data_IF_635945173519
#
_entry.id   IF_635945173519
#
_cell.length_a   1.000
_cell.length_b   1.000
_cell.length_c   1.000
_cell.angle_alpha   90.00
_cell.angle_beta   90.00
_cell.angle_gamma   90.00
#
_symmetry.space_group_name_H-M   'P 1'
#
loop_
_entity.id
_entity.type
_entity.pdbx_description
1 polymer ?
#
# COMPACT_ATOMS: atom_id res chain seq x y z
N UNK A 1 -14.45 13.28 0.13
CA UNK A 1 -15.68 12.44 0.00
C UNK A 1 -15.22 10.68 -0.63
N UNK A 2 -15.40 9.91 0.82
CA UNK A 2 -14.81 8.27 0.18
C UNK A 2 -15.46 7.79 -0.79
N UNK A 3 -14.48 7.17 -1.34
CA UNK A 3 -15.38 6.27 -2.52
C UNK A 3 -15.67 5.16 -2.11
N UNK A 4 -16.54 3.91 -2.35
CA UNK A 4 -16.83 2.66 -1.89
C UNK A 4 -16.24 1.95 -1.31
N UNK A 5 -15.04 1.44 -2.17
CA UNK A 5 -14.08 1.30 -1.39
C UNK A 5 -13.11 1.49 0.12
N UNK A 6 -12.97 3.08 -0.29
CA UNK A 6 -12.27 3.18 1.48
C UNK A 6 -13.67 3.49 2.71
N UNK A 7 -14.89 3.05 1.87
CA UNK A 7 -15.75 3.22 3.15
C UNK A 7 -16.52 1.80 3.36
N UNK A 8 -16.10 0.91 2.33
CA UNK A 8 -15.68 -0.79 3.10
C UNK A 8 -14.74 -0.55 3.93
N UNK A 9 -13.25 0.09 3.46
CA UNK A 9 -12.78 0.10 4.26
C UNK A 9 -12.89 0.38 6.17
N UNK A 10 -13.49 1.73 6.16
CA UNK A 10 -13.97 2.10 7.54
C UNK A 10 -14.46 0.92 7.95
N UNK A 11 -15.80 0.52 7.67
CA UNK A 11 -16.60 -0.57 7.88
C UNK A 11 -16.27 -1.65 8.85
N UNK A 12 -15.32 -2.51 7.65
CA UNK A 12 -14.88 -3.69 8.07
C UNK A 12 -13.90 -3.21 9.29
N UNK A 13 -13.03 -2.39 9.72
CA UNK A 13 -12.12 -1.55 10.60
C UNK A 13 -12.96 -1.24 11.93
N UNK A 14 -14.25 -1.12 11.90
CA UNK A 14 -14.94 -0.31 12.97
C UNK A 14 -14.89 1.03 13.23
N UNK A 15 -14.62 1.76 12.38
CA UNK A 15 -13.70 3.03 12.37
C UNK A 15 -14.81 4.14 11.83
N UNK A 16 -15.67 3.47 10.79
CA UNK A 16 -17.13 4.15 10.41
C UNK A 16 -18.03 5.11 11.32
N UNK A 17 -17.68 4.99 12.22
CA UNK A 17 -18.45 5.79 13.93
C UNK A 17 -17.62 7.04 13.91
N UNK A 18 -16.08 7.21 13.27
CA UNK A 18 -15.16 8.33 13.84
C UNK A 18 -15.79 9.59 12.64
N UNK A 19 -15.28 11.15 13.02
CA UNK A 19 -16.09 12.04 12.55
C UNK A 19 -14.99 11.96 11.02
N UNK A 20 -15.79 12.48 10.18
CA UNK A 20 -14.94 12.11 8.86
C UNK A 20 -13.69 12.84 9.00
N UNK A 21 -13.40 13.78 9.37
CA UNK A 21 -11.50 13.97 9.39
C UNK A 21 -10.49 13.21 10.11
N UNK A 22 -11.32 12.50 10.79
CA UNK A 22 -10.48 11.32 11.92
C UNK A 22 -10.55 10.16 10.41
N UNK A 23 -11.77 9.80 10.03
CA UNK A 23 -11.70 8.62 9.30
C UNK A 23 -10.95 9.38 7.69
N UNK A 24 -10.53 10.29 7.33
CA UNK A 24 -10.08 10.66 5.92
C UNK A 24 -8.33 10.58 6.66
N UNK A 25 -8.04 10.93 8.12
CA UNK A 25 -6.61 10.67 8.48
C UNK A 25 -6.42 9.63 8.73
N UNK A 26 -7.27 8.72 9.49
CA UNK A 26 -6.95 7.23 9.29
C UNK A 26 -6.66 6.46 7.86
N UNK A 27 -7.69 6.32 6.89
CA UNK A 27 -7.52 6.18 5.35
C UNK A 27 -6.24 7.02 4.84
N UNK A 28 -5.61 8.14 5.02
CA UNK A 28 -4.52 9.05 4.15
C UNK A 28 -3.33 7.67 4.97
N UNK A 29 -3.17 7.68 6.38
CA UNK A 29 -1.81 7.27 7.37
C UNK A 29 -2.10 5.47 7.03
N UNK A 30 -3.31 4.44 6.59
CA UNK A 30 -3.01 3.24 6.09
C UNK A 30 -2.52 3.57 4.90
N UNK A 31 -3.08 4.07 3.63
CA UNK A 31 -2.68 4.07 2.54
C UNK A 31 -0.62 4.35 2.07
N UNK A 32 -0.52 5.66 3.31
CA UNK A 32 0.77 5.54 2.97
C UNK A 32 1.57 4.64 3.82
N UNK A 33 0.88 4.02 5.14
CA UNK A 33 1.74 2.70 5.04
C UNK A 33 2.00 1.39 4.63
N UNK A 34 1.04 0.77 4.11
CA UNK A 34 0.44 -0.20 2.74
C UNK A 34 1.37 0.18 1.39
N UNK A 35 1.67 1.66 1.01
CA UNK A 35 2.80 1.96 0.09
C UNK A 35 3.62 1.57 0.50
N UNK A 36 4.48 1.94 1.82
CA UNK A 36 5.60 1.81 2.33
C UNK A 36 5.80 0.43 2.23
N UNK A 37 5.05 -0.54 2.76
CA UNK A 37 5.55 -1.51 2.29
C UNK A 37 5.70 -2.52 1.69
N UNK A 38 4.70 -1.96 0.03
CA UNK A 38 4.69 -2.88 -1.08
C UNK A 38 6.15 -2.04 -1.44
N UNK A 39 6.47 -0.71 -1.28
CA UNK A 39 7.94 -0.42 -2.03
C UNK A 39 8.79 -1.03 -1.34
N UNK A 40 9.07 -1.27 -0.34
CA UNK A 40 10.40 -2.30 0.82
C UNK A 40 10.30 -3.61 -0.68
N UNK A 41 9.44 -4.15 -0.52
CA UNK A 41 8.87 -5.50 -0.41
C UNK A 41 9.58 -5.52 -2.16
N UNK A 42 9.01 -4.77 -2.96
CA UNK A 42 9.40 -4.61 -4.72
C UNK A 42 10.99 -3.94 -4.60
N UNK A 43 12.02 -3.22 -3.48
CA UNK A 43 12.94 -3.26 -3.67
C UNK A 43 13.68 -4.46 -2.94
N UNK A 44 13.01 -5.42 -1.81
CA UNK A 44 13.62 -6.45 -1.36
C UNK A 44 13.92 -7.39 -2.85
N UNK A 45 12.75 -7.46 -3.82
CA UNK A 45 12.81 -8.60 -4.60
C UNK A 45 13.25 -8.25 -5.61
N UNK A 46 13.77 -7.25 -6.26
CA UNK A 46 14.86 -6.59 -7.21
C UNK A 46 15.99 -6.71 -6.91
N UNK A 47 16.87 -7.58 -7.87
CA UNK A 47 18.27 -7.36 -7.56
C UNK A 47 18.76 -6.56 -7.75
N UNK A 48 20.40 -5.73 -6.92
CA UNK A 48 20.94 -5.10 -6.62
C UNK A 48 21.36 -4.30 -7.41
N UNK A 49 21.54 -5.08 -8.75
CA UNK A 49 21.50 -4.06 -10.64
C UNK A 49 20.87 -3.28 -10.73
N UNK A 50 19.40 -3.86 -10.30
CA UNK A 50 17.69 -3.30 -10.73
C UNK A 50 17.56 -2.08 -9.89
N UNK A 51 18.00 -2.41 -8.71
CA UNK A 51 17.66 -0.74 -7.55
C UNK A 51 18.55 0.54 -8.28
N UNK A 52 19.54 0.23 -8.96
CA UNK A 52 20.12 1.35 -9.23
C UNK A 52 19.17 2.23 -10.62
N UNK A 53 19.03 0.96 -11.39
CA UNK A 53 18.35 1.64 -12.60
C UNK A 53 17.07 2.08 -12.21
N UNK A 54 16.09 1.60 -11.18
CA UNK A 54 14.85 1.81 -10.64
C UNK A 54 15.75 3.76 -10.26
N UNK A 55 16.49 3.53 -9.58
CA UNK A 55 17.10 5.21 -8.77
C UNK A 55 16.64 6.15 -10.03
N UNK A 56 17.69 5.48 -11.03
CA UNK A 56 17.47 6.42 -12.51
C UNK A 56 16.08 6.91 -13.18
N UNK A 57 15.29 6.15 -13.03
CA UNK A 57 14.17 5.97 -13.63
C UNK A 57 13.20 6.58 -12.56
N UNK A 58 13.34 6.38 -11.65
CA UNK A 58 12.38 7.64 -10.02
C UNK A 58 12.67 9.12 -10.34
N UNK A 59 14.42 9.29 -10.78
CA UNK A 59 14.34 11.13 -10.84
C UNK A 59 13.84 11.63 -12.04
N UNK A 60 13.25 10.56 -12.96
CA UNK A 60 12.39 11.38 -14.29
C UNK A 60 10.71 11.88 -13.71
N UNK A 61 10.64 11.49 -12.65
CA UNK A 61 9.54 11.78 -11.94
C UNK A 61 8.21 11.10 -12.45
N UNK A 62 8.26 9.95 -13.52
CA UNK A 62 7.43 10.13 -14.98
C UNK A 62 6.53 8.17 -14.77
N UNK A 63 6.03 8.20 -13.58
CA UNK A 63 4.73 7.48 -13.07
C UNK A 63 5.06 5.99 -13.77
N UNK A 64 4.53 6.52 -15.17
CA UNK A 64 4.20 5.52 -15.90
C UNK A 64 5.76 4.34 -16.48
N UNK A 65 6.84 5.45 -16.52
CA UNK A 65 7.78 4.40 -16.86
C UNK A 65 8.51 3.75 -15.58
N UNK A 66 8.52 4.05 -14.30
CA UNK A 66 8.32 3.70 -13.10
C UNK A 66 7.42 2.47 -12.91
N UNK A 67 6.37 2.11 -13.09
CA UNK A 67 5.39 1.45 -13.00
C UNK A 67 5.79 0.18 -14.04
N UNK A 68 6.24 0.67 -15.09
CA UNK A 68 6.36 -0.58 -15.81
C UNK A 68 7.99 -0.97 -16.07
N UNK A 69 8.72 -0.29 -15.47
CA UNK A 69 10.08 -1.00 -15.04
C UNK A 69 9.90 -2.23 -13.91
N UNK A 70 8.93 -1.67 -12.72
CA UNK A 70 8.99 -2.42 -12.00
C UNK A 70 7.66 -4.27 -12.63
N UNK A 71 6.87 -3.30 -13.39
CA UNK A 71 6.13 -5.04 -13.92
C UNK A 71 7.27 -5.91 -14.94
N UNK A 72 8.03 -5.49 -16.00
CA UNK A 72 9.27 -5.62 -16.41
C UNK A 72 10.22 -6.31 -15.31
N UNK A 73 10.23 -6.10 -14.44
CA UNK A 73 11.47 -6.74 -13.67
C UNK A 73 10.78 -7.57 -12.38
N UNK A 74 9.93 -6.94 -11.74
CA UNK A 74 9.18 -8.51 -10.82
C UNK A 74 8.16 -8.77 -11.40
N UNK A 75 8.41 -10.82 -11.64
CA UNK A 75 7.84 -11.56 -11.30
C UNK A 75 6.54 -11.51 -10.78
N UNK A 76 5.38 -11.66 -11.42
CA UNK A 76 3.72 -11.64 -10.40
C UNK A 76 3.80 -9.94 -10.05
N UNK A 77 4.44 -9.04 -10.16
CA UNK A 77 4.12 -7.45 -9.72
C UNK A 77 2.25 -7.28 -9.06
N UNK A 78 1.65 -7.98 -9.97
CA UNK A 78 0.34 -7.19 -9.15
C UNK A 78 0.43 -8.23 -8.05
N UNK A 79 0.15 -9.43 -8.48
CA UNK A 79 0.13 -10.65 -7.41
C UNK A 79 0.59 -10.07 -5.60
N UNK A 80 2.00 -9.56 -5.57
CA UNK A 80 2.85 -9.13 -5.10
C UNK A 80 2.53 -7.76 -4.32
N UNK A 81 2.05 -7.00 -4.81
CA UNK A 81 0.76 -5.82 -4.42
C UNK A 81 -0.64 -6.50 -4.13
N UNK A 82 -1.16 -6.96 -4.46
CA UNK A 82 -2.18 -7.67 -4.30
C UNK A 82 -1.69 -8.23 -2.72
N UNK A 83 -0.96 -9.43 -2.34
CA UNK A 83 -0.73 -10.01 -1.49
C UNK A 83 -0.58 -8.63 -0.34
N UNK A 84 0.38 -7.98 -0.22
CA UNK A 84 0.97 -7.17 0.47
C UNK A 84 -0.06 -6.17 1.07
N UNK A 85 -1.33 -5.78 0.14
CA UNK A 85 -2.96 -4.96 0.72
C UNK A 85 -3.18 -6.32 1.34
N UNK A 86 -3.49 -7.24 1.40
CA UNK A 86 -4.33 -8.25 1.90
C UNK A 86 -3.50 -8.58 3.49
N UNK A 87 -2.68 -9.06 3.17
CA UNK A 87 -1.73 -8.68 4.53
C UNK A 87 -1.65 -7.16 5.62
N UNK A 88 -1.42 -6.15 4.74
CA UNK A 88 -1.75 -4.93 5.90
C UNK A 88 -3.29 -5.23 6.12
N UNK A 89 -4.20 -5.39 5.51
CA UNK A 89 -5.60 -5.19 6.16
C UNK A 89 -5.74 -6.13 7.15
N UNK A 90 -5.32 -7.54 6.98
CA UNK A 90 -5.29 -8.12 8.15
C UNK A 90 -4.53 -7.98 9.58
N UNK A 91 -3.23 -7.38 8.89
CA UNK A 91 -2.50 -6.54 10.14
C UNK A 91 -3.63 -5.75 11.23
N UNK A 92 -4.00 -5.05 10.34
CA UNK A 92 -4.96 -3.81 11.24
C UNK A 92 -6.13 -4.10 11.84
N UNK A 93 -6.49 -5.20 11.04
CA UNK A 93 -8.24 -5.63 11.63
C UNK A 93 -7.40 -6.35 12.94
N UNK A 94 -6.47 -7.28 13.02
CA UNK A 94 -6.11 -7.95 14.65
C UNK A 94 -5.80 -6.73 15.26
N UNK A 95 -5.10 -5.65 14.73
CA UNK A 95 -4.49 -4.50 15.48
C UNK A 95 -5.53 -3.52 16.51
N UNK A 96 -6.96 -3.94 15.62
CA UNK A 96 -8.27 -2.71 16.27
C UNK A 96 -8.70 -3.83 16.92
N UNK A 97 -8.74 -5.03 16.72
CA UNK A 97 -9.42 -5.99 17.56
C UNK A 97 -9.01 -6.27 18.77
N UNK A 98 -7.23 -5.91 19.22
CA UNK A 98 -6.17 -6.13 19.74
C UNK A 98 -7.06 -4.80 21.00
N UNK A 99 -7.19 -4.12 20.21
CA UNK A 99 -7.68 -2.51 21.36
C UNK A 99 -8.47 -2.97 21.66
N UNK A 100 -9.57 -3.39 21.59
CA UNK A 100 -11.24 -3.29 21.76
C UNK A 100 -11.60 -4.63 22.34
N UNK A 101 -10.24 -5.29 22.77
CA UNK A 101 -10.40 -6.70 23.76
C UNK A 101 -9.98 -6.05 25.36
#
# INVERSE_FOLDING_TARGET
MPTQIEQDILKELGIDSLPPERQEEVLTAMTEAVLKRIILRLVETLADEKRTQLEEVGHSGDSAKISQFLADNIPNYEELVREEAVKFKKDMQIMVDGLLA
#
